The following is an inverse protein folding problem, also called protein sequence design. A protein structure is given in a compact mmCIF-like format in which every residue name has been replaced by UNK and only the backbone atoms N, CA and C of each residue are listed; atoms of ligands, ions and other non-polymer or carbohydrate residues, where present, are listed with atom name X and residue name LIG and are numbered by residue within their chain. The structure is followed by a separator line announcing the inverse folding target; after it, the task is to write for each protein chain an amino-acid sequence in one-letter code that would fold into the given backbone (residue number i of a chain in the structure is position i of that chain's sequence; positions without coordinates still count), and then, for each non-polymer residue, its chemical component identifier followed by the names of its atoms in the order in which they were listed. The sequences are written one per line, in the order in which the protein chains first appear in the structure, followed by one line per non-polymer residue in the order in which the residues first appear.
data_IF_928653475932
#
_entry.id   IF_928653475932
#
_cell.length_a   1.000
_cell.length_b   1.000
_cell.length_c   1.000
_cell.angle_alpha   90.00
_cell.angle_beta   90.00
_cell.angle_gamma   90.00
#
_symmetry.space_group_name_H-M   'P 1'
#
loop_
_entity.id
_entity.type
_entity.pdbx_description
1 polymer ?
#
# COMPACT_ATOMS: atom_id res chain seq x y z
N UNK A 1 -32.10 50.48 23.17
CA UNK A 1 -32.85 50.82 21.98
C UNK A 1 -31.64 50.60 20.98
N UNK A 2 -31.33 49.57 20.45
CA UNK A 2 -30.62 48.34 19.24
C UNK A 2 -31.02 47.18 19.23
N UNK A 3 -31.94 47.16 19.20
CA UNK A 3 -32.56 46.11 18.86
C UNK A 3 -32.52 44.90 17.17
N UNK A 4 -31.92 43.63 17.76
CA UNK A 4 -31.95 42.94 16.74
C UNK A 4 -31.68 42.96 15.28
N UNK A 5 -30.74 41.60 15.21
CA UNK A 5 -30.17 41.09 14.11
C UNK A 5 -29.81 39.50 14.42
N UNK A 6 -29.94 37.98 15.00
CA UNK A 6 -28.83 37.37 15.09
C UNK A 6 -29.32 36.54 13.89
N UNK A 7 -28.94 36.43 13.02
CA UNK A 7 -29.07 35.68 11.55
C UNK A 7 -28.87 34.30 12.07
N UNK A 8 -30.12 33.32 11.91
CA UNK A 8 -30.02 31.97 11.92
C UNK A 8 -30.14 31.54 10.38
N UNK A 9 -29.34 30.90 9.67
CA UNK A 9 -29.46 30.04 8.99
C UNK A 9 -29.49 28.69 9.08
N UNK A 10 -30.57 28.00 8.41
CA UNK A 10 -31.44 27.26 8.49
C UNK A 10 -30.94 25.88 8.09
N UNK A 11 -30.46 24.99 8.76
CA UNK A 11 -30.00 23.46 8.66
C UNK A 11 -31.09 22.80 7.75
N UNK A 12 -30.30 22.32 6.71
CA UNK A 12 -30.45 21.59 5.48
C UNK A 12 -30.62 20.32 5.64
N UNK A 13 -31.47 19.62 5.51
CA UNK A 13 -31.72 18.03 5.83
C UNK A 13 -30.95 17.38 4.59
N UNK A 14 -30.28 16.43 5.54
CA UNK A 14 -29.53 14.86 4.67
C UNK A 14 -30.67 14.34 3.90
N UNK A 15 -30.83 14.93 1.87
CA UNK A 15 -30.97 13.57 1.26
C UNK A 15 -30.34 12.66 0.80
N UNK A 16 -30.81 11.79 1.62
CA UNK A 16 -30.14 9.99 1.37
C UNK A 16 -30.17 9.74 0.27
N UNK A 17 -28.76 9.71 -0.57
CA UNK A 17 -28.93 9.57 -2.00
C UNK A 17 -28.26 7.61 -1.72
N UNK A 18 -29.39 6.96 -2.42
CA UNK A 18 -29.23 5.26 -2.26
C UNK A 18 -27.51 4.84 -2.67
N UNK A 19 -26.85 3.95 -1.99
CA UNK A 19 -25.54 3.49 -2.16
C UNK A 19 -25.50 2.66 -2.86
N UNK A 20 -25.30 3.08 -4.31
CA UNK A 20 -24.96 2.45 -5.34
C UNK A 20 -23.69 1.46 -4.84
N UNK A 21 -23.33 0.44 -4.72
CA UNK A 21 -22.01 -0.06 -4.56
C UNK A 21 -20.92 0.86 -5.40
N UNK A 22 -19.51 1.01 -4.82
CA UNK A 22 -18.74 1.95 -5.02
C UNK A 22 -18.20 1.06 -5.66
N UNK A 23 -17.97 1.42 -7.17
CA UNK A 23 -17.10 0.64 -8.50
C UNK A 23 -15.36 0.85 -7.76
N UNK A 24 -14.97 -0.26 -8.02
CA UNK A 24 -13.42 -0.17 -7.79
C UNK A 24 -12.72 0.83 -8.44
N UNK A 25 -13.22 1.34 -9.45
CA UNK A 25 -12.55 2.98 -9.70
C UNK A 25 -12.45 3.97 -8.97
N UNK A 26 -12.83 3.89 -7.67
CA UNK A 26 -13.06 4.78 -7.11
C UNK A 26 -11.92 4.65 -5.55
N UNK A 27 -11.14 3.52 -5.28
CA UNK A 27 -10.95 3.02 -4.21
C UNK A 27 -9.12 3.68 -4.61
N UNK A 28 -8.99 3.54 -5.67
CA UNK A 28 -7.46 3.85 -5.67
C UNK A 28 -7.17 5.51 -5.53
N UNK A 29 -8.06 6.38 -6.49
CA UNK A 29 -8.03 7.77 -5.92
C UNK A 29 -7.96 8.29 -4.90
N UNK A 30 -9.34 7.53 -3.38
CA UNK A 30 -9.21 7.46 -2.33
C UNK A 30 -8.28 7.27 -1.94
N UNK A 31 -7.68 6.53 -1.95
CA UNK A 31 -6.16 5.59 -1.32
C UNK A 31 -4.68 7.14 -1.55
N UNK A 32 -5.06 7.42 -3.17
CA UNK A 32 -4.00 8.74 -3.10
C UNK A 32 -4.81 10.13 -2.51
N UNK A 33 -5.79 10.39 -2.23
CA UNK A 33 -6.03 11.71 -1.98
C UNK A 33 -6.04 12.14 -0.18
N UNK A 34 -6.30 11.05 0.38
CA UNK A 34 -6.58 10.73 1.88
C UNK A 34 -5.61 10.19 2.43
N UNK A 35 -4.97 10.88 3.83
CA UNK A 35 -4.19 10.71 4.73
C UNK A 35 -4.61 9.53 5.80
N UNK A 36 -4.24 8.11 5.99
CA UNK A 36 -4.51 7.29 6.53
C UNK A 36 -3.78 7.54 7.68
N UNK A 37 -3.84 7.92 8.74
CA UNK A 37 -3.44 8.17 10.26
C UNK A 37 -4.34 7.65 11.63
N UNK A 38 -3.66 6.97 12.18
CA UNK A 38 -4.48 6.58 13.37
C UNK A 38 -4.49 7.44 14.01
N UNK A 39 -5.57 8.07 14.69
CA UNK A 39 -5.37 9.25 15.87
C UNK A 39 -5.61 9.08 17.07
N UNK A 40 -4.53 9.12 17.80
CA UNK A 40 -4.66 9.14 19.73
C UNK A 40 -6.04 9.46 19.93
N UNK A 41 -7.02 8.81 20.35
CA UNK A 41 -7.64 8.75 20.92
C UNK A 41 -8.17 8.23 22.96
N UNK A 42 -8.66 8.90 23.50
CA UNK A 42 -9.20 8.54 24.84
C UNK A 42 -10.06 7.23 24.87
N UNK A 43 -11.09 6.84 23.39
CA UNK A 43 -11.94 5.55 23.31
C UNK A 43 -11.07 5.07 22.10
N UNK A 44 -11.82 3.75 22.39
CA UNK A 44 -11.88 2.70 21.02
C UNK A 44 -12.72 3.16 19.91
N UNK A 45 -11.75 3.94 18.55
CA UNK A 45 -12.30 4.44 17.85
C UNK A 45 -13.59 3.47 16.50
N UNK A 46 -14.79 3.45 16.69
CA UNK A 46 -15.32 2.68 15.58
C UNK A 46 -15.32 3.58 14.09
N UNK A 47 -14.03 2.74 13.92
CA UNK A 47 -13.64 3.41 12.20
C UNK A 47 -14.14 2.36 11.97
N UNK A 48 -14.67 2.43 10.17
CA UNK A 48 -14.81 1.81 8.81
C UNK A 48 -13.25 1.99 8.20
N UNK A 49 -12.27 1.38 8.72
CA UNK A 49 -11.34 0.60 7.50
C UNK A 49 -11.06 -0.20 6.74
N UNK A 50 -12.20 -0.84 5.97
CA UNK A 50 -12.42 -1.77 5.00
C UNK A 50 -11.49 -0.75 3.71
N UNK A 51 -11.11 0.17 3.49
CA UNK A 51 -10.91 0.60 2.08
C UNK A 51 -9.73 1.29 1.99
N UNK A 52 -8.83 1.01 3.53
CA UNK A 52 -7.73 1.91 3.83
C UNK A 52 -7.00 0.49 2.92
N UNK A 53 -5.08 1.53 2.82
CA UNK A 53 -4.35 0.79 2.05
C UNK A 53 -3.54 -0.45 2.31
N UNK A 54 -3.04 -1.43 2.06
CA UNK A 54 -2.05 -2.47 2.03
C UNK A 54 -2.31 -2.41 3.56
N UNK A 55 -1.11 -2.69 4.27
CA UNK A 55 -1.64 -2.80 5.75
C UNK A 55 -2.23 -1.96 6.93
N UNK A 56 -2.52 -1.33 6.90
CA UNK A 56 -3.92 -0.20 6.84
C UNK A 56 -5.67 -0.90 6.60
N UNK A 57 -4.97 -2.04 5.81
CA UNK A 57 -6.84 -2.54 5.65
C UNK A 57 -7.35 -3.42 6.76
N UNK A 58 -8.43 -2.73 7.36
CA UNK A 58 -9.11 -3.98 8.19
C UNK A 58 -8.59 -3.52 9.58
N UNK A 59 -8.21 -2.12 10.09
CA UNK A 59 -6.76 -2.54 11.35
C UNK A 59 -8.25 -2.42 12.70
N UNK A 60 -9.33 -1.52 12.16
CA UNK A 60 -10.36 -1.71 13.21
C UNK A 60 -10.35 -3.39 13.87
N UNK A 61 -10.09 -4.20 12.75
CA UNK A 61 -10.13 -5.69 13.39
C UNK A 61 -9.00 -6.08 14.62
N UNK A 62 -8.10 -6.00 14.71
CA UNK A 62 -6.50 -5.55 15.12
C UNK A 62 -7.12 -5.56 17.27
N UNK A 63 -6.84 -5.94 17.97
CA UNK A 63 -6.84 -6.30 19.15
C UNK A 63 -5.87 -5.02 19.94
N UNK A 64 -6.90 -3.96 20.26
CA UNK A 64 -6.30 -2.71 20.77
C UNK A 64 -5.79 -3.20 22.14
N UNK A 65 -4.39 -2.66 22.43
CA UNK A 65 -4.10 -2.97 23.85
C UNK A 65 -4.04 -1.05 24.39
N UNK A 66 -3.49 -0.24 23.85
CA UNK A 66 -3.98 1.50 23.83
C UNK A 66 -3.85 1.81 23.56
N UNK A 67 -4.85 2.86 23.26
CA UNK A 67 -5.86 4.13 22.22
C UNK A 67 -4.93 4.84 22.22
N UNK A 68 -4.01 5.77 23.18
CA UNK A 68 -2.95 6.61 23.46
C UNK A 68 -1.64 6.40 23.09
N UNK A 69 -0.94 7.28 22.30
CA UNK A 69 0.37 7.53 21.74
C UNK A 69 0.39 8.99 21.54
N UNK A 70 1.67 9.61 21.59
CA UNK A 70 2.09 10.57 21.33
C UNK A 70 2.59 10.07 19.34
N UNK A 71 2.78 11.09 18.43
CA UNK A 71 2.15 10.58 17.26
C UNK A 71 3.91 11.37 16.65
N UNK A 72 4.79 10.37 16.46
CA UNK A 72 6.28 11.43 15.88
C UNK A 72 6.15 11.86 14.23
N UNK A 73 6.90 13.17 13.84
CA UNK A 73 6.55 13.25 12.69
C UNK A 73 7.46 12.94 11.58
N UNK A 74 8.26 11.44 11.75
CA UNK A 74 8.93 10.70 10.96
C UNK A 74 8.58 9.58 10.78
N UNK A 75 8.70 9.22 9.30
CA UNK A 75 8.40 8.33 8.56
C UNK A 75 7.29 8.80 7.58
N UNK A 76 6.56 7.77 6.37
CA UNK A 76 5.37 8.25 5.76
C UNK A 76 4.87 6.45 5.79
N UNK A 77 3.57 6.77 5.55
CA UNK A 77 3.03 5.64 4.99
C UNK A 77 3.04 5.28 3.55
N UNK A 78 3.20 3.95 2.82
CA UNK A 78 3.43 3.75 1.90
C UNK A 78 3.39 4.09 0.78
N UNK A 79 2.32 4.57 0.23
CA UNK A 79 1.82 5.24 -0.78
C UNK A 79 2.02 6.48 -1.33
N UNK A 80 2.18 7.20 -0.31
CA UNK A 80 2.84 8.54 -0.50
C UNK A 80 4.40 8.84 0.00
N UNK A 81 4.96 8.17 0.20
CA UNK A 81 6.60 8.09 0.28
C UNK A 81 7.10 9.25 -0.85
N UNK A 82 8.26 10.12 -0.59
CA UNK A 82 9.19 10.57 -1.89
C UNK A 82 9.38 9.63 -3.19
N UNK A 83 9.67 9.73 -4.23
CA UNK A 83 10.16 8.64 -5.14
C UNK A 83 11.50 7.72 -4.68
N UNK A 84 11.82 8.24 -4.71
CA UNK A 84 13.79 7.84 -4.07
C UNK A 84 13.31 7.02 -3.04
N UNK A 85 12.63 6.85 -1.85
CA UNK A 85 12.54 6.15 -0.76
C UNK A 85 11.17 4.97 -1.07
N UNK A 86 9.94 5.14 -1.84
CA UNK A 86 9.21 4.33 -2.64
C UNK A 86 10.18 3.22 -3.48
N UNK A 87 11.25 4.14 -4.23
CA UNK A 87 11.97 2.59 -5.32
C UNK A 87 13.04 1.98 -4.12
N UNK A 88 13.60 2.44 -2.81
CA UNK A 88 14.56 2.17 -2.08
C UNK A 88 13.45 0.86 -1.45
N UNK A 89 12.61 1.02 -0.48
CA UNK A 89 11.30 0.11 -0.43
C UNK A 89 10.61 -0.45 -1.39
N UNK A 90 10.67 -0.91 -2.43
CA UNK A 90 9.85 -1.11 -3.89
C UNK A 90 10.23 -2.85 -3.95
N UNK A 91 9.19 -3.60 -4.72
CA UNK A 91 9.62 -4.94 -5.48
C UNK A 91 8.52 -4.45 -6.62
N UNK A 92 9.07 -5.66 -7.53
CA UNK A 92 8.36 -5.85 -8.94
C UNK A 92 7.79 -6.94 -9.00
N UNK A 93 6.28 -7.03 -9.09
CA UNK A 93 6.04 -8.52 -9.55
C UNK A 93 6.16 -8.62 -11.29
N UNK A 94 7.31 -9.09 -11.72
CA UNK A 94 7.63 -8.87 -13.30
C UNK A 94 7.17 -10.52 -13.74
N UNK A 95 6.87 -10.28 -14.65
CA UNK A 95 6.42 -11.45 -15.61
C UNK A 95 7.78 -11.67 -16.81
N UNK A 96 8.82 -12.61 -16.11
CA UNK A 96 10.20 -13.18 -16.60
C UNK A 96 9.49 -13.77 -18.02
N UNK A 97 10.35 -13.37 -19.30
CA UNK A 97 10.38 -13.66 -20.56
C UNK A 97 10.82 -15.19 -20.65
N UNK A 98 10.72 -15.81 -21.24
CA UNK A 98 11.41 -16.67 -21.51
C UNK A 98 13.15 -16.62 -22.24
N UNK A 99 13.84 -17.59 -22.09
CA UNK A 99 15.69 -17.45 -22.68
C UNK A 99 16.18 -16.62 -21.68
N UNK A 100 16.39 -15.69 -20.97
CA UNK A 100 17.30 -15.33 -20.10
C UNK A 100 16.77 -15.62 -18.40
N UNK A 101 18.15 -16.07 -18.04
CA UNK A 101 17.99 -16.42 -16.74
C UNK A 101 17.30 -15.20 -15.68
N UNK A 102 17.31 -15.91 -14.61
CA UNK A 102 16.58 -14.64 -13.33
C UNK A 102 17.35 -13.83 -12.99
N UNK A 103 19.04 -14.20 -12.85
CA UNK A 103 19.85 -13.17 -12.94
C UNK A 103 20.27 -12.09 -13.77
N UNK A 104 19.95 -12.26 -14.82
CA UNK A 104 20.14 -11.31 -16.09
C UNK A 104 19.31 -10.56 -15.99
N UNK A 105 18.26 -11.32 -15.93
CA UNK A 105 17.12 -10.25 -15.87
C UNK A 105 17.03 -8.96 -14.37
N UNK A 106 17.68 -9.72 -13.19
CA UNK A 106 17.33 -8.69 -12.20
C UNK A 106 18.43 -7.97 -12.51
N UNK A 107 19.66 -8.29 -12.86
CA UNK A 107 21.38 -7.04 -13.06
C UNK A 107 20.43 -6.31 -14.37
N UNK A 108 19.44 -7.00 -15.82
CA UNK A 108 19.02 -5.56 -16.23
C UNK A 108 18.29 -4.44 -15.31
N UNK A 109 17.33 -4.80 -14.69
CA UNK A 109 16.87 -3.99 -13.46
C UNK A 109 17.39 -2.91 -12.83
N UNK A 110 18.23 -3.90 -12.40
CA UNK A 110 19.22 -2.54 -11.95
C UNK A 110 20.20 -1.82 -12.02
N UNK A 111 20.32 -2.18 -13.44
CA UNK A 111 20.89 -1.45 -14.59
C UNK A 111 20.04 -0.05 -15.10
N UNK A 112 18.55 -0.84 -15.27
CA UNK A 112 17.50 0.52 -15.52
C UNK A 112 17.74 1.19 -14.29
N UNK A 113 17.21 0.45 -13.20
CA UNK A 113 16.59 1.60 -12.12
C UNK A 113 17.90 2.48 -11.26
N UNK A 114 19.34 2.12 -11.93
CA UNK A 114 20.83 2.52 -10.85
C UNK A 114 20.40 2.38 -9.95
N UNK A 115 20.19 1.70 -8.85
CA UNK A 115 20.32 1.05 -7.88
C UNK A 115 21.39 0.48 -7.29
N UNK A 116 21.66 0.18 -5.81
CA UNK A 116 22.36 -0.87 -5.81
C UNK A 116 22.55 -2.21 -5.70
N UNK A 117 21.16 -2.47 -4.98
CA UNK A 117 21.25 -4.38 -4.50
C UNK A 117 19.70 -4.26 -4.96
N UNK A 118 19.52 -5.29 -5.69
CA UNK A 118 18.44 -5.87 -5.89
C UNK A 118 18.09 -7.57 -5.87
N UNK A 119 17.62 -8.37 -5.63
CA UNK A 119 16.95 -9.56 -5.21
C UNK A 119 15.98 -10.48 -5.62
N UNK A 120 15.65 -11.84 -5.67
CA UNK A 120 14.62 -12.45 -6.63
C UNK A 120 13.83 -13.17 -5.43
N UNK A 121 12.58 -13.77 -5.77
CA UNK A 121 11.77 -14.89 -5.31
C UNK A 121 12.15 -16.02 -5.51
N UNK A 122 13.19 -16.39 -5.96
CA UNK A 122 13.48 -17.95 -6.35
C UNK A 122 14.23 -17.89 -8.03
N UNK A 123 14.65 -18.83 -8.36
CA UNK A 123 15.46 -19.14 -9.65
C UNK A 123 14.50 -19.46 -10.46
N UNK A 124 13.91 -18.96 -11.49
CA UNK A 124 13.53 -19.77 -12.83
C UNK A 124 14.18 -19.99 -13.66
N UNK A 125 14.08 -21.10 -14.10
CA UNK A 125 14.76 -21.65 -15.52
C UNK A 125 14.84 -20.88 -16.15
N UNK A 126 16.05 -20.70 -17.56
CA UNK A 126 15.40 -19.57 -18.39
C UNK A 126 14.57 -20.14 -19.42
N UNK A 127 14.08 -21.36 -19.63
CA UNK A 127 13.06 -21.62 -20.59
C UNK A 127 11.64 -21.39 -19.55
N UNK A 128 11.76 -20.75 -18.54
CA UNK A 128 10.73 -20.98 -17.60
C UNK A 128 10.32 -19.35 -17.27
N UNK A 129 8.66 -19.14 -17.87
CA UNK A 129 8.03 -17.67 -17.47
C UNK A 129 7.20 -16.89 -16.56
N UNK A 130 6.69 -16.38 -16.00
CA UNK A 130 6.02 -16.01 -15.16
C UNK A 130 6.77 -14.92 -13.96
N UNK A 131 5.87 -15.26 -12.87
CA UNK A 131 5.73 -14.48 -11.93
C UNK A 131 7.02 -14.19 -11.03
N UNK A 132 8.19 -12.91 -11.63
CA UNK A 132 9.48 -13.22 -10.42
C UNK A 132 9.29 -11.73 -9.64
N UNK A 133 9.32 -12.12 -8.33
CA UNK A 133 8.84 -10.80 -7.85
C UNK A 133 10.43 -10.38 -7.40
N UNK A 134 10.96 -9.17 -7.94
CA UNK A 134 12.11 -8.48 -7.80
C UNK A 134 12.03 -7.27 -6.53
N UNK A 135 12.63 -7.81 -5.53
CA UNK A 135 13.16 -6.45 -4.49
C UNK A 135 14.03 -6.03 -5.03
N UNK A 136 14.05 -4.77 -4.56
CA UNK A 136 14.77 -3.27 -4.57
C UNK A 136 15.63 -3.35 -2.96
N UNK A 137 16.32 -2.71 -3.29
CA UNK A 137 17.17 -2.55 -2.12
C UNK A 137 16.99 -2.78 -0.46
N UNK A 138 16.52 -1.78 0.33
CA UNK A 138 15.85 -2.49 1.60
C UNK A 138 14.71 -3.69 1.44
N UNK A 139 14.19 -3.81 0.51
CA UNK A 139 12.78 -4.70 0.00
C UNK A 139 13.36 -6.05 0.21
N UNK A 140 15.16 -5.65 -0.37
CA UNK A 140 15.74 -7.19 -0.35
C UNK A 140 16.05 -8.44 0.53
N UNK A 141 15.61 -7.58 1.85
CA UNK A 141 15.52 -8.28 3.52
C UNK A 141 14.38 -9.36 3.55
N UNK A 142 13.45 -9.31 2.25
CA UNK A 142 12.30 -9.85 2.38
C UNK A 142 12.70 -10.90 1.40
N UNK A 143 14.00 -11.31 0.58
CA UNK A 143 13.51 -12.18 -0.69
C UNK A 143 13.55 -14.06 0.18
N UNK A 144 14.79 -13.85 1.18
CA UNK A 144 14.64 -14.98 2.15
C UNK A 144 12.94 -15.69 2.47
N UNK A 145 12.23 -15.04 2.85
CA UNK A 145 10.65 -15.48 2.99
C UNK A 145 10.34 -15.23 1.70
N UNK A 146 10.27 -14.77 0.64
CA UNK A 146 9.71 -15.05 -1.13
C UNK A 146 10.42 -15.81 -1.64
N UNK A 147 11.69 -16.50 -0.99
CA UNK A 147 12.02 -18.16 -1.72
C UNK A 147 11.85 -19.05 -1.26
N UNK A 148 11.26 -19.40 0.22
CA UNK A 148 10.31 -20.22 1.00
C UNK A 148 9.23 -20.11 0.52
N UNK A 149 8.20 -18.88 0.25
CA UNK A 149 6.74 -19.52 -0.40
C UNK A 149 6.50 -20.32 -1.34
N UNK A 150 5.31 -20.47 -0.35
CA UNK A 150 4.92 -21.52 -1.79
C UNK A 150 4.57 -20.92 -3.28
N UNK A 151 4.72 -21.93 -4.19
CA UNK A 151 4.77 -21.88 -5.87
C UNK A 151 3.67 -22.32 -6.38
N UNK A 152 2.74 -22.08 -7.50
CA UNK A 152 2.09 -22.58 -8.00
C UNK A 152 2.21 -22.36 -9.52
N UNK A 153 2.06 -23.71 -9.82
CA UNK A 153 3.07 -24.01 -11.85
C UNK A 153 1.83 -24.27 -12.62
N UNK A 154 1.65 -23.78 -13.68
CA UNK A 154 1.14 -24.54 -14.52
C UNK A 154 1.38 -24.89 -16.12
N UNK A 155 1.42 -25.98 -16.30
CA UNK A 155 1.39 -26.80 -17.50
C UNK A 155 0.86 -25.77 -18.69
N UNK A 156 1.65 -26.01 -19.94
CA UNK A 156 0.74 -25.47 -20.92
C UNK A 156 1.17 -26.26 -22.29
#
# INVERSE_FOLDING_TARGET
MADEEVVILPKKHKKKKERKSLQEEDVAEIQHAEEFLIKPESKVAQLDTSQWPLLLKNFDKLNVRTTHYTPLPCGSYPLKREIGDYIRTGFINLDKPSNPSSHEVVAWIRRILRVEKTGHSGTLDPKVTGCLIVCIERATRLVKSQQSAGKDWWER
#
